data_IF_297051825508
#
_entry.id   IF_297051825508
#
_cell.length_a   1.000
_cell.length_b   1.000
_cell.length_c   1.000
_cell.angle_alpha   90.00
_cell.angle_beta   90.00
_cell.angle_gamma   90.00
#
_symmetry.space_group_name_H-M   'P 1'
#
loop_
_entity.id
_entity.type
_entity.pdbx_description
1 polymer ?
#
# COMPACT_ATOMS: atom_id res chain seq x y z
N UNK A 1 -34.71 -8.30 26.23
CA UNK A 1 -34.17 -6.95 26.34
C UNK A 1 -33.59 -6.85 24.75
N UNK A 2 -34.70 -5.31 24.67
CA UNK A 2 -34.01 -4.89 23.38
C UNK A 2 -32.80 -4.02 23.74
N UNK A 3 -31.65 -4.81 22.91
CA UNK A 3 -30.54 -3.50 22.98
C UNK A 3 -31.01 -2.54 21.76
N UNK A 4 -31.16 -1.23 22.49
CA UNK A 4 -31.14 0.13 21.35
C UNK A 4 -29.65 0.38 20.66
N UNK A 5 -28.80 -0.43 20.51
CA UNK A 5 -27.33 -0.56 19.67
C UNK A 5 -27.77 0.00 18.33
N UNK A 6 -26.83 0.87 17.62
CA UNK A 6 -27.13 0.79 16.05
C UNK A 6 -26.98 -0.54 15.24
N UNK A 7 -27.94 -0.45 14.21
CA UNK A 7 -28.40 -1.67 13.69
C UNK A 7 -28.33 -1.45 12.11
N UNK A 8 -27.73 -0.09 11.73
CA UNK A 8 -26.84 0.49 10.63
C UNK A 8 -25.90 1.26 10.62
N UNK A 9 -24.88 1.18 9.29
CA UNK A 9 -23.65 1.62 9.13
C UNK A 9 -23.91 3.11 9.58
N UNK A 10 -25.03 4.05 8.72
CA UNK A 10 -25.57 5.27 9.60
C UNK A 10 -26.03 5.66 11.21
N UNK A 11 -26.70 4.36 11.80
CA UNK A 11 -26.67 4.90 13.14
C UNK A 11 -25.76 4.54 14.27
N UNK A 12 -24.66 3.67 13.45
CA UNK A 12 -23.14 3.74 14.12
C UNK A 12 -22.13 5.20 13.94
N UNK A 13 -22.18 5.36 12.69
CA UNK A 13 -21.79 6.33 12.75
C UNK A 13 -22.34 7.89 13.31
N UNK A 14 -23.71 8.21 13.71
CA UNK A 14 -24.27 9.13 14.59
C UNK A 14 -24.12 8.74 16.03
N UNK A 15 -23.82 7.52 16.44
CA UNK A 15 -23.51 7.17 17.57
C UNK A 15 -22.25 7.59 17.53
N UNK A 16 -21.00 7.53 17.03
CA UNK A 16 -19.77 7.94 17.13
C UNK A 16 -19.72 9.95 17.02
N UNK A 17 -20.93 9.93 16.16
CA UNK A 17 -21.15 11.95 16.73
C UNK A 17 -21.71 12.09 17.82
N UNK A 18 -22.67 11.50 18.28
CA UNK A 18 -23.33 11.26 20.05
C UNK A 18 -21.70 11.21 20.57
N UNK A 19 -21.06 10.48 20.71
CA UNK A 19 -19.63 10.50 21.22
C UNK A 19 -18.58 11.38 21.27
N UNK A 20 -18.58 12.10 20.25
CA UNK A 20 -18.08 13.64 20.09
C UNK A 20 -18.41 14.57 20.73
N UNK A 21 -19.30 14.39 20.40
CA UNK A 21 -20.43 15.54 21.03
C UNK A 21 -20.65 15.81 22.77
N UNK A 22 -20.78 14.39 22.96
CA UNK A 22 -20.63 14.51 24.58
C UNK A 22 -19.06 14.34 25.61
N UNK A 23 -18.05 14.93 24.50
CA UNK A 23 -16.66 14.75 24.83
C UNK A 23 -16.00 12.75 25.49
N UNK A 24 -16.51 11.96 24.58
CA UNK A 24 -16.50 10.65 25.12
C UNK A 24 -15.54 10.39 23.88
N UNK A 25 -15.08 10.89 22.68
CA UNK A 25 -14.05 10.51 22.08
C UNK A 25 -13.50 11.75 21.20
N UNK A 26 -12.28 11.94 20.71
CA UNK A 26 -11.63 13.21 20.20
C UNK A 26 -12.45 13.75 18.70
N UNK A 27 -12.37 14.73 17.76
CA UNK A 27 -12.53 14.47 16.37
C UNK A 27 -11.33 13.73 15.58
N UNK A 28 -11.02 13.85 15.91
CA UNK A 28 -9.66 12.43 15.33
C UNK A 28 -9.78 11.16 15.43
N UNK A 29 -10.46 10.95 16.37
CA UNK A 29 -10.59 9.52 16.87
C UNK A 29 -12.02 9.24 16.66
N UNK A 30 -12.80 10.00 16.06
CA UNK A 30 -14.23 9.78 14.87
C UNK A 30 -13.76 9.60 13.74
N UNK A 31 -12.69 10.60 13.45
CA UNK A 31 -12.39 10.10 11.88
C UNK A 31 -11.63 8.97 11.56
N UNK A 32 -10.90 8.74 12.59
CA UNK A 32 -10.35 7.55 12.10
C UNK A 32 -10.94 6.09 12.46
N UNK A 33 -12.52 5.85 13.50
CA UNK A 33 -13.07 5.13 13.33
C UNK A 33 -13.96 5.13 12.53
N UNK A 34 -15.20 5.88 12.16
CA UNK A 34 -15.51 6.31 10.54
C UNK A 34 -14.21 5.86 9.08
N UNK A 35 -13.39 6.22 9.32
CA UNK A 35 -12.29 5.51 8.33
C UNK A 35 -12.10 3.98 8.30
N UNK A 36 -12.12 3.01 9.35
CA UNK A 36 -12.64 1.75 9.84
C UNK A 36 -13.60 1.19 8.98
N UNK A 37 -14.89 2.20 9.35
CA UNK A 37 -16.39 1.62 9.19
C UNK A 37 -16.63 1.54 7.63
N UNK A 38 -15.62 2.51 6.74
CA UNK A 38 -15.53 2.83 5.23
C UNK A 38 -14.63 1.67 4.45
N UNK A 39 -13.54 1.67 5.24
CA UNK A 39 -12.03 0.15 4.51
C UNK A 39 -13.08 -1.13 4.52
N UNK A 40 -14.03 -0.98 5.65
CA UNK A 40 -14.62 -2.10 5.53
C UNK A 40 -15.33 -2.93 3.98
N UNK A 41 -15.65 -1.90 3.37
CA UNK A 41 -16.55 -2.19 2.00
C UNK A 41 -15.60 -2.29 0.60
N UNK A 42 -14.12 -1.82 0.85
CA UNK A 42 -13.30 -1.38 -0.07
C UNK A 42 -12.29 -2.74 -0.34
N UNK A 43 -11.91 -2.65 -1.64
CA UNK A 43 -11.03 -3.78 -1.98
C UNK A 43 -9.65 -3.07 -2.25
N UNK A 44 -8.67 -4.36 -2.68
CA UNK A 44 -7.41 -3.17 -3.57
C UNK A 44 -7.51 -2.68 -4.72
N UNK A 45 -8.24 -3.11 -5.23
CA UNK A 45 -8.21 -2.34 -6.50
C UNK A 45 -9.35 -0.45 -6.77
N UNK A 46 -9.75 -0.39 -5.11
CA UNK A 46 -9.89 0.80 -5.06
C UNK A 46 -9.66 1.62 -4.47
N UNK A 47 -8.22 1.43 -4.00
CA UNK A 47 -6.91 2.03 -3.74
C UNK A 47 -5.31 1.81 -4.03
N UNK A 48 -5.25 0.84 -5.14
CA UNK A 48 -4.34 0.75 -5.80
C UNK A 48 -3.83 2.00 -6.67
N UNK A 49 -2.29 2.17 -6.85
CA UNK A 49 -1.88 2.68 -7.96
C UNK A 49 -1.93 1.95 -8.94
N UNK A 50 -2.45 2.32 -10.22
CA UNK A 50 -2.60 2.04 -11.44
C UNK A 50 -1.26 1.51 -11.85
N UNK A 51 -1.58 0.30 -12.62
CA UNK A 51 -0.28 0.06 -13.32
C UNK A 51 0.52 1.36 -14.36
N UNK A 52 -0.11 2.08 -15.29
CA UNK A 52 0.55 3.01 -15.78
C UNK A 52 1.19 4.45 -15.05
N UNK A 53 1.04 4.46 -13.69
CA UNK A 53 1.23 5.04 -12.28
C UNK A 53 2.50 4.56 -11.69
N UNK A 54 2.75 3.07 -12.00
CA UNK A 54 3.91 2.64 -11.49
C UNK A 54 5.16 3.01 -11.48
N UNK A 55 6.07 3.33 -10.56
CA UNK A 55 7.53 3.39 -10.49
C UNK A 55 7.94 2.21 -10.38
N UNK A 56 8.87 2.00 -11.76
CA UNK A 56 9.04 0.02 -11.09
C UNK A 56 10.81 0.20 -12.22
N UNK A 57 11.86 -0.67 -11.90
CA UNK A 57 12.98 -0.43 -12.29
C UNK A 57 13.04 -1.67 -12.95
N UNK A 58 13.65 -1.32 -14.36
CA UNK A 58 14.24 -2.24 -15.34
C UNK A 58 15.45 -3.10 -14.65
N UNK A 59 15.23 -4.21 -14.65
CA UNK A 59 16.68 -4.88 -13.77
C UNK A 59 18.03 -5.26 -15.37
N UNK A 60 17.40 -4.61 -16.41
CA UNK A 60 18.71 -4.45 -16.98
C UNK A 60 19.23 -2.70 -17.46
N UNK A 61 18.57 -1.92 -16.44
CA UNK A 61 18.99 -0.57 -16.58
C UNK A 61 20.38 -0.09 -15.67
N UNK A 62 21.29 0.38 -16.24
CA UNK A 62 22.47 1.31 -15.60
C UNK A 62 21.95 1.65 -14.29
N UNK A 63 22.48 1.17 -13.12
CA UNK A 63 22.91 1.77 -11.83
C UNK A 63 22.57 3.67 -11.31
N UNK A 64 22.95 3.78 -12.29
CA UNK A 64 23.02 4.94 -12.39
C UNK A 64 21.05 5.74 -12.59
N UNK A 65 20.90 5.33 -13.26
CA UNK A 65 19.47 5.65 -13.91
C UNK A 65 18.04 5.01 -12.64
N UNK A 66 18.91 3.51 -11.93
CA UNK A 66 18.10 3.40 -11.21
C UNK A 66 18.26 4.16 -9.62
N UNK A 67 19.45 4.61 -9.44
CA UNK A 67 19.46 5.77 -8.55
C UNK A 67 19.11 7.03 -8.41
N UNK A 68 18.83 7.17 -9.93
CA UNK A 68 18.28 8.29 -10.57
C UNK A 68 16.53 8.19 -10.04
N UNK A 69 16.29 7.45 -10.82
CA UNK A 69 14.50 7.07 -10.28
C UNK A 69 14.09 6.84 -8.58
N UNK A 70 15.37 6.26 -8.37
CA UNK A 70 14.79 5.82 -6.52
C UNK A 70 15.24 7.28 -5.96
N UNK A 71 15.99 7.99 -6.36
CA UNK A 71 16.16 9.13 -5.64
C UNK A 71 14.64 10.14 -6.11
N UNK A 72 14.40 10.62 -7.14
CA UNK A 72 13.50 11.67 -7.42
C UNK A 72 12.00 10.83 -7.31
N UNK A 73 11.97 9.73 -7.11
CA UNK A 73 10.21 9.21 -6.30
C UNK A 73 10.76 9.20 -5.37
N UNK A 74 11.45 9.27 -4.06
CA UNK A 74 11.98 8.94 -2.90
C UNK A 74 10.89 7.59 -2.64
N UNK A 75 10.93 6.42 -2.81
CA UNK A 75 9.82 5.26 -2.99
C UNK A 75 10.96 4.73 -1.79
N UNK A 76 10.79 3.99 -0.65
CA UNK A 76 11.07 2.91 0.09
C UNK A 76 11.25 1.40 -0.88
N UNK A 77 10.08 1.29 -1.58
CA UNK A 77 10.01 -0.10 -2.89
C UNK A 77 9.68 0.13 -4.07
N UNK A 78 10.31 -1.01 -4.64
CA UNK A 78 9.76 -0.84 -6.36
C UNK A 78 9.80 -2.51 -6.50
N UNK A 79 8.92 -2.43 -7.47
CA UNK A 79 8.23 -3.60 -8.73
C UNK A 79 9.99 -3.39 -9.44
N UNK A 80 9.72 -4.63 -9.53
CA UNK A 80 11.58 -4.70 -10.40
C UNK A 80 10.80 -5.98 -11.97
N UNK A 81 11.20 -5.19 -12.96
CA UNK A 81 10.64 -6.18 -13.80
C UNK A 81 12.15 -6.56 -14.96
N UNK A 82 11.40 -7.47 -16.18
CA UNK A 82 12.58 -7.56 -17.14
C UNK A 82 12.06 -8.00 -18.25
N UNK A 83 12.66 -7.07 -19.49
CA UNK A 83 11.61 -6.68 -20.51
C UNK A 83 10.86 -6.22 -20.58
N UNK A 84 9.56 -7.00 -20.78
CA UNK A 84 8.02 -5.90 -20.35
C UNK A 84 8.06 -5.58 -18.69
N UNK A 85 7.02 -4.28 -18.84
CA UNK A 85 6.40 -3.96 -17.35
C UNK A 85 5.47 -4.50 -16.53
N UNK A 86 5.13 -6.21 -17.20
CA UNK A 86 4.24 -6.68 -16.61
C UNK A 86 4.78 -7.72 -16.14
N UNK A 87 6.12 -7.90 -16.54
CA UNK A 87 6.64 -9.08 -16.22
C UNK A 87 7.64 -8.59 -14.87
N UNK A 88 6.97 -9.12 -13.78
CA UNK A 88 7.60 -8.47 -12.47
C UNK A 88 8.43 -9.67 -12.04
N UNK A 89 9.69 -9.06 -11.82
CA UNK A 89 10.78 -10.44 -11.24
C UNK A 89 10.42 -10.68 -9.65
N UNK A 90 9.99 -9.43 -9.08
CA UNK A 90 10.73 -9.41 -7.64
C UNK A 90 10.15 -7.66 -6.85
N UNK A 91 10.72 -8.28 -5.57
CA UNK A 91 10.56 -6.14 -4.96
C UNK A 91 11.95 -6.04 -4.70
N UNK A 92 12.36 -4.98 -5.14
CA UNK A 92 13.74 -4.23 -4.60
C UNK A 92 13.73 -3.40 -3.42
N UNK A 93 13.86 -2.89 -2.05
CA UNK A 93 13.76 -2.03 -1.33
C UNK A 93 15.29 -0.90 -1.86
N UNK A 94 15.13 0.51 -2.52
CA UNK A 94 15.85 1.24 -2.32
C UNK A 94 17.14 1.49 -1.71
N UNK A 95 16.64 1.05 -0.06
CA UNK A 95 18.18 0.68 0.45
C UNK A 95 19.23 -0.42 0.31
N UNK A 96 18.62 -1.42 -0.57
CA UNK A 96 19.29 -2.46 -0.64
C UNK A 96 20.71 -1.68 -1.64
N UNK A 97 20.06 -0.61 -3.06
CA UNK A 97 21.15 0.05 -3.53
C UNK A 97 22.77 0.55 -2.83
N UNK A 98 22.35 0.55 -1.56
CA UNK A 98 23.40 1.03 -0.80
C UNK A 98 24.51 0.02 -0.64
N UNK A 99 23.89 -1.48 -0.97
CA UNK A 99 24.92 -2.52 -0.70
C UNK A 99 25.26 -3.09 -2.71
N UNK A 100 24.72 -2.31 -3.77
CA UNK A 100 25.58 -2.57 -5.02
C UNK A 100 26.26 -1.29 -5.25
N UNK A 101 26.26 -0.08 -4.48
CA UNK A 101 27.50 1.10 -4.44
C UNK A 101 28.50 0.26 -3.56
N UNK A 102 28.12 -0.36 -2.85
CA UNK A 102 29.75 -1.04 -1.89
C UNK A 102 30.29 -1.94 -2.62
N UNK A 103 29.84 -3.00 -3.02
CA UNK A 103 29.65 -3.90 -4.31
C UNK A 103 29.27 -4.26 -5.46
N UNK A 104 29.65 -3.25 -6.63
CA UNK A 104 29.03 -3.28 -7.70
C UNK A 104 28.99 -4.49 -8.65
N UNK A 105 30.01 -5.56 -7.97
CA UNK A 105 29.85 -6.79 -8.82
C UNK A 105 28.77 -7.98 -8.26
N UNK A 106 27.88 -7.13 -7.03
CA UNK A 106 26.68 -8.17 -6.37
C UNK A 106 25.80 -7.87 -7.40
N UNK A 107 25.12 -9.40 -7.92
CA UNK A 107 23.90 -9.51 -8.82
C UNK A 107 22.87 -8.88 -7.56
N UNK A 108 22.30 -7.75 -8.68
CA UNK A 108 20.69 -7.36 -7.88
C UNK A 108 19.93 -8.49 -7.71
N UNK A 109 19.88 -9.44 -8.63
CA UNK A 109 18.94 -10.70 -8.70
C UNK A 109 19.15 -11.01 -7.36
N UNK A 110 20.08 -11.18 -6.89
CA UNK A 110 20.16 -11.94 -5.25
C UNK A 110 19.49 -10.91 -4.25
N UNK A 111 19.02 -9.59 -4.68
CA UNK A 111 18.61 -8.57 -3.65
C UNK A 111 17.17 -8.54 -3.53
N UNK A 112 16.30 -9.40 -4.83
CA UNK A 112 14.85 -9.25 -4.65
C UNK A 112 14.47 -9.85 -3.68
N UNK A 113 13.44 -9.45 -3.65
CA UNK A 113 12.53 -10.35 -2.46
C UNK A 113 11.62 -10.90 -3.18
N UNK A 114 10.47 -11.99 -2.67
CA UNK A 114 9.30 -12.51 -3.70
C UNK A 114 8.17 -11.27 -3.87
N UNK A 115 8.05 -11.07 -4.59
CA UNK A 115 6.59 -10.43 -4.97
C UNK A 115 5.31 -11.10 -4.61
N UNK A 116 4.53 -10.28 -3.76
CA UNK A 116 3.12 -11.10 -3.34
C UNK A 116 1.74 -10.44 -4.39
N UNK A 117 1.40 -11.33 -4.81
CA UNK A 117 0.00 -10.99 -5.76
C UNK A 117 -0.92 -11.35 -5.26
N UNK A 118 -1.83 -10.40 -5.51
CA UNK A 118 -3.54 -10.23 -4.47
C UNK A 118 -4.34 -9.40 -6.42
N UNK A 119 -5.87 -10.46 -6.14
CA UNK A 119 -6.56 -10.15 -6.72
C UNK A 119 -7.19 -8.42 -6.30
N UNK A 120 -7.74 -7.86 -7.57
CA UNK A 120 -8.04 -6.32 -7.19
C UNK A 120 -9.70 -6.55 -6.25
N UNK A 121 -10.40 -7.70 -6.49
CA UNK A 121 -11.16 -8.04 -5.19
C UNK A 121 -10.93 -8.10 -4.02
N UNK A 122 -10.08 -8.30 -3.70
CA UNK A 122 -9.45 -8.72 -2.19
C UNK A 122 -9.98 -7.43 -1.42
N UNK A 123 -10.17 -7.49 -0.34
CA UNK A 123 -10.85 -6.76 0.94
C UNK A 123 -9.70 -6.28 1.31
N UNK A 124 -10.20 -4.65 2.10
CA UNK A 124 -8.35 -4.44 2.50
C UNK A 124 -8.54 -4.49 3.89
N UNK A 125 -9.43 -5.14 4.18
CA UNK A 125 -9.21 -5.98 5.80
C UNK A 125 -8.58 -6.74 5.57
N UNK A 126 -8.62 -7.68 4.48
CA UNK A 126 -7.79 -9.19 4.50
C UNK A 126 -6.45 -8.58 4.41
N UNK A 127 -6.35 -7.84 3.38
CA UNK A 127 -4.81 -7.48 2.24
C UNK A 127 -3.86 -6.89 3.78
N UNK A 128 -4.82 -5.79 5.21
CA UNK A 128 -3.94 -5.21 6.16
C UNK A 128 -3.49 -6.05 7.14
N UNK A 129 -4.04 -7.65 7.01
CA UNK A 129 -3.87 -8.82 7.56
C UNK A 129 -2.44 -9.37 7.22
N UNK A 130 -2.43 -9.62 6.09
CA UNK A 130 -1.71 -10.19 5.19
C UNK A 130 -0.29 -9.66 5.16
N UNK A 131 -0.41 -8.11 5.21
CA UNK A 131 0.78 -7.49 5.55
C UNK A 131 1.34 -7.29 6.50
N UNK A 132 0.65 -7.53 8.01
CA UNK A 132 1.07 -7.32 8.75
C UNK A 132 1.54 -8.82 9.09
N UNK A 133 0.90 -9.92 8.35
CA UNK A 133 1.68 -11.76 8.79
C UNK A 133 2.74 -11.74 8.12
N UNK A 134 2.70 -11.25 7.02
CA UNK A 134 4.29 -11.31 6.27
C UNK A 134 5.30 -10.51 5.80
N UNK A 135 5.26 -9.61 6.73
CA UNK A 135 6.23 -8.67 6.74
C UNK A 135 6.18 -7.97 5.46
N UNK A 136 5.43 -8.41 4.75
CA UNK A 136 5.50 -7.80 2.80
C UNK A 136 4.58 -5.68 3.17
N UNK A 137 5.19 -5.01 2.52
CA UNK A 137 4.53 -3.69 2.56
C UNK A 137 3.90 -3.16 1.68
N UNK A 138 4.26 -4.38 0.35
CA UNK A 138 3.79 -3.70 -0.86
C UNK A 138 2.81 -5.29 -1.88
N UNK A 139 2.34 -5.07 -2.14
CA UNK A 139 1.63 -6.47 -3.15
C UNK A 139 1.53 -5.44 -4.45
N UNK A 140 1.77 -6.85 -5.60
CA UNK A 140 1.45 -6.20 -6.90
C UNK A 140 -0.49 -6.91 -7.11
N UNK A 141 -1.19 -6.05 -7.70
CA UNK A 141 -2.48 -6.28 -7.93
C UNK A 141 -3.00 -6.62 -8.92
N UNK A 142 -3.52 -7.92 -9.57
CA UNK A 142 -3.81 -8.71 -10.74
C UNK A 142 -5.66 -8.32 -10.73
N UNK A 143 -5.63 -8.12 -12.19
CA UNK A 143 -6.85 -8.45 -12.95
C UNK A 143 -7.31 -9.52 -13.00
N UNK A 144 -8.79 -9.97 -13.46
CA UNK A 144 -8.90 -11.40 -13.64
C UNK A 144 -8.42 -12.08 -14.17
N UNK A 145 -7.99 -11.45 -15.26
CA UNK A 145 -6.63 -12.49 -17.05
C UNK A 145 -5.43 -12.38 -15.84
N UNK A 146 -5.44 -12.00 -15.39
CA UNK A 146 -3.44 -12.48 -13.78
C UNK A 146 -3.00 -11.31 -14.63
N UNK A 147 -3.30 -10.45 -15.54
CA UNK A 147 -2.60 -8.88 -15.58
C UNK A 147 -2.13 -8.16 -14.51
N UNK A 148 -1.06 -7.52 -14.28
CA UNK A 148 -0.55 -6.31 -13.81
C UNK A 148 -1.74 -4.89 -14.22
N UNK A 149 -2.53 -5.04 -12.66
CA UNK A 149 -3.61 -3.86 -12.76
C UNK A 149 -3.20 -2.87 -11.98
N UNK A 150 -1.89 -3.18 -11.01
CA UNK A 150 -1.32 -1.63 -10.16
C UNK A 150 -0.63 -2.30 -9.20
N UNK A 151 0.03 -1.67 -7.82
CA UNK A 151 0.39 -2.16 -6.86
C UNK A 151 -0.42 -1.37 -5.64
N UNK A 152 -0.40 -2.01 -4.48
CA UNK A 152 -0.86 -1.33 -3.50
C UNK A 152 -0.23 -1.71 -2.17
N UNK A 153 0.17 -0.62 -1.46
CA UNK A 153 1.01 -0.70 -0.09
C UNK A 153 0.26 -0.41 1.19
N UNK A 154 0.90 -1.29 2.47
CA UNK A 154 0.51 -1.00 3.86
C UNK A 154 -0.03 0.33 4.26
N UNK A 155 0.94 1.47 3.41
CA UNK A 155 0.52 2.82 3.22
C UNK A 155 -0.74 3.40 2.75
N UNK A 156 -0.95 2.78 1.73
CA UNK A 156 -2.32 3.14 1.02
C UNK A 156 -3.87 2.55 1.89
N UNK A 157 -3.72 1.59 2.57
CA UNK A 157 -4.64 0.90 3.35
C UNK A 157 -4.97 1.83 4.78
N UNK A 158 -3.33 2.30 5.39
CA UNK A 158 -3.33 2.86 6.56
C UNK A 158 -3.74 4.18 6.36
N UNK A 159 -3.89 4.58 5.35
CA UNK A 159 -4.70 6.33 4.47
C UNK A 159 -5.96 6.46 4.48
N UNK A 160 -6.45 4.73 4.27
CA UNK A 160 -8.01 4.77 4.68
C UNK A 160 -8.53 5.19 6.01
N UNK A 161 -7.66 4.84 7.14
CA UNK A 161 -8.31 5.00 8.45
C UNK A 161 -7.37 6.12 9.07
N UNK A 162 -6.28 6.34 8.57
CA UNK A 162 -5.74 7.88 9.42
C UNK A 162 -6.10 8.90 8.67
N UNK A 163 -6.76 9.33 7.43
CA UNK A 163 -6.85 10.27 6.13
C UNK A 163 -5.24 10.64 5.96
N UNK A 164 -4.64 11.68 5.22
CA UNK A 164 -3.58 11.59 4.61
C UNK A 164 -2.44 12.07 5.70
N UNK A 165 -1.48 11.49 5.76
CA UNK A 165 -0.61 11.76 6.26
C UNK A 165 0.60 12.04 5.66
N UNK A 166 0.54 13.63 5.74
CA UNK A 166 1.65 14.56 6.03
C UNK A 166 2.98 14.20 5.87
N UNK A 167 3.69 14.16 4.72
CA UNK A 167 5.18 13.55 4.67
C UNK A 167 5.67 14.25 5.15
N UNK A 168 7.12 14.27 5.75
CA UNK A 168 7.99 15.03 6.13
C UNK A 168 8.73 15.93 5.18
N UNK A 169 8.26 15.76 3.86
CA UNK A 169 8.85 16.98 2.52
C UNK A 169 7.45 17.10 2.44
N UNK A 170 6.14 17.20 2.89
CA UNK A 170 4.95 17.98 2.12
C UNK A 170 5.22 19.56 2.52
N UNK A 171 5.37 20.51 1.77
CA UNK A 171 5.29 21.62 2.04
C UNK A 171 4.66 22.35 1.79
#
# INVERSE_FOLDING_TARGET
MLHPGPDSKDELIETLVDAQDNDVIGAQSREMLEGVIRMADMTAGDVMVAAPRMDEINIDAPFDELLHLVIDTAHSRFPVYEGKKENILGILMAKDLLKLQRAPELNIRALLRPAVFVPESKGLNELLRDFRDNHSHLAIVIDEFGRVAGLVTIEDVLEQIVGEIEDEFDI
#
